data_IF_415964354553
#
_entry.id   IF_415964354553
#
_cell.length_a   1.000
_cell.length_b   1.000
_cell.length_c   1.000
_cell.angle_alpha   90.00
_cell.angle_beta   90.00
_cell.angle_gamma   90.00
#
_symmetry.space_group_name_H-M   'P 1'
#
loop_
_entity.id
_entity.type
_entity.pdbx_description
1 polymer ?
#
# COMPACT_ATOMS: atom_id res chain seq x y z
N UNK A 1 8.25 29.11 -20.33
CA UNK A 1 8.67 28.28 -18.88
C UNK A 1 7.72 27.72 -19.00
N UNK A 2 8.47 25.73 -19.12
CA UNK A 2 7.83 24.59 -19.31
C UNK A 2 7.92 24.47 -17.98
N UNK A 3 6.42 24.03 -17.33
CA UNK A 3 5.77 23.06 -16.48
C UNK A 3 6.79 22.03 -15.86
N UNK A 4 8.41 22.12 -15.04
CA UNK A 4 8.57 21.00 -14.85
C UNK A 4 7.21 19.68 -14.60
N UNK A 5 7.30 18.70 -15.48
CA UNK A 5 6.48 17.62 -14.70
C UNK A 5 6.86 16.71 -13.53
N UNK A 6 6.43 17.39 -12.92
CA UNK A 6 6.60 16.98 -11.36
C UNK A 6 5.87 15.50 -11.03
N UNK A 7 6.93 14.31 -10.54
CA UNK A 7 6.13 12.83 -10.25
C UNK A 7 6.20 13.04 -9.08
N UNK A 8 4.14 12.68 -8.99
CA UNK A 8 3.66 12.52 -7.98
C UNK A 8 3.88 11.03 -7.50
N UNK A 9 4.52 11.27 -5.86
CA UNK A 9 4.88 10.15 -5.61
C UNK A 9 3.61 9.45 -4.79
N UNK A 10 2.88 8.28 -5.04
CA UNK A 10 1.61 8.11 -4.56
C UNK A 10 2.37 6.63 -3.43
N UNK A 11 2.11 6.59 -2.43
CA UNK A 11 2.38 5.68 -1.19
C UNK A 11 1.47 4.49 -0.46
N UNK A 12 0.78 3.24 -1.56
CA UNK A 12 0.03 2.19 -0.37
C UNK A 12 0.75 1.53 -0.10
N UNK A 13 -0.09 0.96 0.90
CA UNK A 13 0.00 -0.04 2.14
C UNK A 13 -0.55 -1.15 2.16
N UNK A 14 0.48 -3.19 2.09
CA UNK A 14 -0.51 -4.17 2.41
C UNK A 14 0.08 -4.95 2.42
N UNK A 15 -1.02 -6.40 2.92
CA UNK A 15 -0.19 -7.72 2.73
C UNK A 15 0.34 -8.19 1.22
N UNK A 16 -0.57 -8.03 0.19
CA UNK A 16 -0.22 -8.42 -0.83
C UNK A 16 0.23 -9.91 -0.92
N UNK A 17 -0.46 -11.06 -0.13
CA UNK A 17 -0.55 -11.86 -0.35
C UNK A 17 -0.96 -13.01 -0.74
N UNK A 18 -0.66 -12.99 -2.30
CA UNK A 18 -1.24 -13.91 -3.86
C UNK A 18 -1.67 -12.48 -4.28
N UNK A 19 -1.18 -11.89 -5.42
CA UNK A 19 -1.92 -10.41 -6.48
C UNK A 19 -2.82 -11.48 -6.93
N UNK A 20 -3.89 -10.37 -7.39
CA UNK A 20 -5.41 -11.01 -7.67
C UNK A 20 -5.85 -9.49 -8.15
N UNK A 21 -6.61 -9.85 -9.02
CA UNK A 21 -7.51 -8.55 -9.73
C UNK A 21 -8.03 -7.50 -8.80
N UNK A 22 -8.32 -7.48 -7.86
CA UNK A 22 -8.54 -6.88 -6.81
C UNK A 22 -6.90 -5.94 -6.56
N UNK A 23 -6.03 -6.10 -6.02
CA UNK A 23 -5.20 -5.75 -6.15
C UNK A 23 -4.45 -5.13 -6.80
N UNK A 24 -4.42 -5.61 -8.26
CA UNK A 24 -4.51 -5.07 -9.39
C UNK A 24 -5.59 -3.67 -9.61
N UNK A 25 -6.54 -3.91 -9.44
CA UNK A 25 -7.64 -2.63 -9.37
C UNK A 25 -7.23 -1.70 -8.59
N UNK A 26 -6.81 -2.07 -7.14
CA UNK A 26 -6.36 -1.18 -6.23
C UNK A 26 -4.90 -0.25 -6.52
N UNK A 27 -4.14 -0.60 -7.22
CA UNK A 27 -2.92 -0.16 -7.61
C UNK A 27 -3.66 0.86 -8.87
N UNK A 28 -3.91 0.74 -9.85
CA UNK A 28 -5.07 1.56 -10.81
C UNK A 28 -5.87 2.31 -10.10
N UNK A 29 -6.18 2.57 -9.27
CA UNK A 29 -6.84 3.30 -8.40
C UNK A 29 -6.39 4.29 -8.08
N UNK A 30 -5.38 3.67 -7.31
CA UNK A 30 -4.03 5.01 -6.55
C UNK A 30 -3.52 5.75 -7.53
N UNK A 31 -2.95 5.10 -8.67
CA UNK A 31 -2.33 5.61 -9.48
C UNK A 31 -3.16 6.77 -10.20
N UNK A 32 -4.87 6.67 -10.43
CA UNK A 32 -5.40 7.54 -10.95
C UNK A 32 -5.80 8.73 -9.76
N UNK A 33 -5.34 9.04 -8.80
CA UNK A 33 -5.40 10.09 -7.67
C UNK A 33 -4.05 11.29 -8.27
N UNK A 34 -3.40 10.78 -9.35
CA UNK A 34 -2.21 12.06 -9.49
C UNK A 34 -2.42 12.25 -11.09
N UNK A 35 -1.86 13.01 -12.18
CA UNK A 35 -1.91 12.85 -13.52
C UNK A 35 -0.15 12.55 -13.96
N UNK A 36 0.83 12.34 -12.61
CA UNK A 36 1.80 12.35 -13.17
C UNK A 36 2.25 11.04 -12.22
N UNK A 37 1.63 9.68 -12.08
CA UNK A 37 1.63 9.31 -10.85
C UNK A 37 3.27 8.20 -10.65
N UNK A 38 3.60 8.07 -9.54
CA UNK A 38 5.01 7.20 -9.26
C UNK A 38 4.72 6.35 -7.80
N UNK A 39 4.11 5.08 -8.13
CA UNK A 39 3.39 4.19 -7.26
C UNK A 39 4.24 3.53 -6.23
N UNK A 40 4.77 3.76 -4.92
CA UNK A 40 5.26 3.46 -4.46
C UNK A 40 4.67 2.27 -3.78
N UNK A 41 4.73 0.87 -3.42
CA UNK A 41 4.14 -0.39 -2.65
C UNK A 41 4.87 -1.01 -1.60
N UNK A 42 3.93 -0.54 -0.63
CA UNK A 42 4.97 -0.81 1.39
C UNK A 42 4.31 -2.25 1.33
N UNK A 43 4.97 -3.04 1.85
CA UNK A 43 4.82 -3.97 1.46
C UNK A 43 5.08 -4.98 3.19
N UNK A 44 3.34 -5.10 4.16
CA UNK A 44 3.44 -5.40 5.87
C UNK A 44 4.42 -6.74 5.59
N UNK A 45 5.17 -6.31 7.18
CA UNK A 45 6.67 -7.82 7.53
C UNK A 45 5.73 -8.57 7.68
N UNK A 46 6.09 -9.95 7.68
CA UNK A 46 5.74 -11.30 8.08
C UNK A 46 5.22 -10.82 9.95
N UNK A 47 6.23 -10.92 10.23
CA UNK A 47 5.63 -10.94 12.02
C UNK A 47 4.46 -9.31 12.10
N UNK A 48 4.41 -8.50 11.55
CA UNK A 48 3.40 -7.49 11.71
C UNK A 48 1.96 -7.83 11.38
N UNK A 49 1.97 -8.66 10.27
CA UNK A 49 0.82 -9.61 9.54
C UNK A 49 0.33 -10.67 10.69
N UNK A 50 1.24 -11.13 11.17
CA UNK A 50 0.79 -12.17 12.35
C UNK A 50 0.23 -11.90 13.48
N UNK A 51 1.13 -10.33 14.23
CA UNK A 51 0.32 -9.84 15.29
C UNK A 51 -0.48 -9.00 14.52
N UNK A 52 -1.07 -8.84 13.83
CA UNK A 52 -2.29 -8.29 13.37
C UNK A 52 -3.60 -8.93 13.10
N UNK A 53 -3.32 -10.03 12.35
CA UNK A 53 -4.37 -10.93 11.41
C UNK A 53 -4.58 -12.33 12.65
N UNK A 54 -3.50 -12.77 13.10
CA UNK A 54 -3.38 -13.74 14.45
C UNK A 54 -2.91 -14.85 13.44
N UNK A 55 -2.25 -14.57 11.92
CA UNK A 55 -1.84 -15.76 10.94
C UNK A 55 -0.44 -15.44 10.30
N UNK A 56 0.55 -15.87 9.96
CA UNK A 56 1.45 -15.77 8.94
C UNK A 56 0.44 -15.05 7.78
N UNK A 57 1.04 -14.54 6.84
CA UNK A 57 1.11 -14.63 5.29
C UNK A 57 1.99 -16.18 4.56
N UNK A 58 0.75 -16.49 3.57
CA UNK A 58 1.77 -18.00 2.87
C UNK A 58 2.51 -17.50 2.48
N UNK A 59 2.94 -16.29 1.71
CA UNK A 59 3.92 -16.06 1.28
C UNK A 59 4.96 -15.32 1.74
N UNK A 60 6.31 -15.12 2.06
CA UNK A 60 7.07 -14.85 2.82
C UNK A 60 7.42 -13.16 2.15
N UNK A 61 7.94 -12.52 3.23
CA UNK A 61 7.92 -10.77 2.45
C UNK A 61 8.77 -10.57 0.99
N UNK A 62 9.99 -11.45 1.27
CA UNK A 62 10.56 -11.56 -0.04
C UNK A 62 9.55 -11.61 -1.37
N UNK A 63 8.72 -12.93 -1.20
CA UNK A 63 8.21 -13.50 -2.33
C UNK A 63 6.99 -12.55 -2.28
N UNK A 64 6.54 -12.23 -1.71
CA UNK A 64 5.44 -11.13 -1.92
C UNK A 64 5.84 -9.34 -2.27
N UNK A 65 7.02 -9.15 -1.84
CA UNK A 65 7.79 -7.81 -2.74
C UNK A 65 7.56 -8.32 -4.29
N UNK A 66 8.68 -9.56 -4.53
CA UNK A 66 8.87 -10.12 -5.67
C UNK A 66 7.96 -10.29 -6.89
N UNK A 67 6.71 -10.88 -6.15
CA UNK A 67 5.29 -10.88 -6.68
C UNK A 67 5.05 -9.45 -7.28
N UNK A 68 5.03 -8.59 -5.91
CA UNK A 68 4.58 -6.54 -6.69
C UNK A 68 5.24 -6.22 -7.69
N UNK A 69 7.01 -6.10 -7.32
CA UNK A 69 7.73 -5.86 -8.31
C UNK A 69 7.35 -6.54 -9.51
N UNK A 70 7.21 -7.97 -10.02
CA UNK A 70 6.58 -8.86 -11.70
C UNK A 70 5.44 -7.88 -11.69
N UNK A 71 4.75 -7.82 -11.18
CA UNK A 71 3.51 -7.58 -11.74
C UNK A 71 3.33 -5.87 -12.87
N UNK A 72 4.61 -5.14 -12.70
CA UNK A 72 4.26 -4.28 -13.60
C UNK A 72 3.56 -2.86 -12.86
N UNK A 73 2.76 -3.09 -11.85
CA UNK A 73 1.89 -1.77 -11.32
C UNK A 73 2.83 -0.71 -10.44
N UNK A 74 3.57 -0.85 -9.97
CA UNK A 74 4.47 -0.58 -8.84
C UNK A 74 5.82 -0.40 -9.37
N UNK A 75 6.31 1.37 -9.45
CA UNK A 75 7.56 1.59 -10.01
C UNK A 75 8.75 1.43 -8.84
N UNK A 76 8.37 1.34 -7.80
CA UNK A 76 9.49 1.00 -6.21
C UNK A 76 7.98 0.04 -5.48
N UNK A 77 8.91 -0.83 -4.98
CA UNK A 77 8.67 -1.62 -4.06
C UNK A 77 9.63 -1.86 -2.81
N UNK A 78 8.96 -0.95 -1.37
CA UNK A 78 9.41 -1.21 -0.16
C UNK A 78 8.83 -2.27 0.71
N UNK A 79 9.99 -2.26 1.93
CA UNK A 79 9.40 -2.74 2.77
C UNK A 79 8.76 -2.14 4.22
N UNK A 80 7.48 -2.45 5.17
CA UNK A 80 6.85 -1.64 5.91
C UNK A 80 8.00 -1.42 7.00
N UNK A 81 7.72 -0.69 7.99
CA UNK A 81 8.60 -1.00 9.62
C UNK A 81 8.19 -2.02 9.88
N UNK A 82 9.18 -2.06 10.96
CA UNK A 82 9.22 -3.57 11.92
C UNK A 82 8.33 -2.86 13.08
N UNK A 83 8.46 -2.04 13.59
CA UNK A 83 7.70 -1.60 14.52
C UNK A 83 6.63 -0.11 14.35
N UNK A 84 7.23 0.65 14.08
CA UNK A 84 6.49 1.61 13.38
C UNK A 84 6.34 1.43 12.01
N UNK A 85 4.98 2.38 11.59
CA UNK A 85 4.81 3.24 10.12
C UNK A 85 5.58 3.90 9.03
N UNK A 86 6.12 4.92 10.36
CA UNK A 86 6.40 6.47 9.83
C UNK A 86 7.99 6.13 9.28
N UNK A 87 8.50 5.45 9.54
CA UNK A 87 10.35 5.35 8.88
C UNK A 87 10.22 5.28 6.98
N UNK A 88 9.44 4.03 6.97
CA UNK A 88 9.75 3.80 5.40
C UNK A 88 8.74 5.19 4.75
N UNK A 89 7.71 5.68 5.25
CA UNK A 89 7.05 7.22 4.81
C UNK A 89 8.11 8.27 4.77
N UNK A 90 8.58 8.36 6.10
CA UNK A 90 9.70 9.55 5.95
C UNK A 90 10.96 9.55 4.80
N UNK A 91 11.33 8.45 4.99
CA UNK A 91 12.09 8.10 3.56
C UNK A 91 11.85 8.28 1.80
N UNK A 92 10.34 8.03 2.07
CA UNK A 92 10.16 7.67 0.75
C UNK A 92 9.71 9.34 0.19
N UNK A 93 8.87 10.17 1.15
CA UNK A 93 8.38 11.15 1.14
C UNK A 93 7.22 11.16 0.16
N UNK A 94 6.00 10.49 0.22
CA UNK A 94 5.20 10.49 -0.51
C UNK A 94 3.90 11.80 -0.67
N UNK A 95 4.03 12.54 -1.81
CA UNK A 95 2.51 13.29 -1.89
C UNK A 95 1.38 12.74 -1.44
N UNK A 96 1.13 12.08 -1.79
CA UNK A 96 -0.20 10.71 -1.63
C UNK A 96 0.02 9.50 -0.89
N UNK A 97 -0.85 9.06 0.28
CA UNK A 97 -0.99 8.55 0.66
C UNK A 97 -2.22 7.71 0.50
N UNK A 98 -2.55 6.54 -0.40
CA UNK A 98 -3.56 6.22 -1.18
C UNK A 98 -4.19 4.56 -0.47
N UNK A 99 -4.90 4.53 0.76
CA UNK A 99 -5.32 3.60 1.64
C UNK A 99 -6.50 3.28 0.88
N UNK A 100 -6.82 1.85 1.27
CA UNK A 100 -8.37 0.78 1.01
C UNK A 100 -8.96 1.59 1.85
N UNK A 101 -11.15 1.42 1.61
CA UNK A 101 -11.81 1.86 2.28
C UNK A 101 -11.73 0.84 3.94
N UNK A 102 -11.05 -0.45 3.72
CA UNK A 102 -10.94 -0.76 5.14
C UNK A 102 -9.60 -0.31 5.89
N UNK A 103 -8.68 0.29 5.72
CA UNK A 103 -7.91 1.19 6.52
C UNK A 103 -8.08 1.97 7.33
N UNK A 104 -9.56 2.33 7.95
CA UNK A 104 -9.74 3.29 8.92
C UNK A 104 -8.73 3.60 10.03
N UNK A 105 -8.66 2.56 11.36
CA UNK A 105 -7.29 2.68 12.60
C UNK A 105 -6.23 3.08 11.98
N UNK A 106 -5.86 3.15 10.63
CA UNK A 106 -4.39 3.21 10.20
C UNK A 106 -4.44 5.00 9.82
N UNK A 107 -5.35 5.44 9.72
CA UNK A 107 -5.51 7.20 9.19
C UNK A 107 -5.75 8.06 10.53
N UNK A 108 -6.07 7.45 11.69
CA UNK A 108 -6.17 8.50 13.05
C UNK A 108 -5.28 9.13 13.45
N UNK A 109 -4.15 8.17 13.66
CA UNK A 109 -3.14 8.97 14.00
C UNK A 109 -2.03 9.53 12.50
N UNK A 110 -2.18 8.59 11.83
CA UNK A 110 -1.09 9.21 10.43
C UNK A 110 -0.69 10.50 9.90
N UNK A 111 -2.30 10.91 9.84
CA UNK A 111 -2.07 12.36 9.39
C UNK A 111 -1.40 13.42 10.51
N UNK A 112 -1.55 13.13 11.67
CA UNK A 112 -1.00 13.81 12.83
C UNK A 112 0.04 13.73 13.15
N UNK A 113 0.49 12.00 13.13
CA UNK A 113 2.03 11.97 13.06
C UNK A 113 2.92 12.55 11.68
N UNK A 114 2.41 12.70 10.77
CA UNK A 114 3.37 12.88 9.80
C UNK A 114 3.34 15.11 9.51
N UNK A 115 2.24 15.63 10.15
CA UNK A 115 2.71 16.52 10.65
C UNK A 115 3.37 17.21 11.97
N UNK A 116 3.97 15.96 12.27
CA UNK A 116 4.57 16.81 13.26
C UNK A 116 6.02 16.18 12.88
N UNK A 117 6.00 15.34 11.93
CA UNK A 117 7.34 15.22 11.43
C UNK A 117 7.88 16.20 10.02
N UNK A 118 7.07 17.40 9.86
CA UNK A 118 7.59 18.19 8.91
C UNK A 118 6.60 17.50 7.38
N UNK A 119 5.76 16.69 7.29
CA UNK A 119 5.44 16.19 6.06
C UNK A 119 4.19 16.79 5.83
N UNK A 120 3.54 17.13 4.84
CA UNK A 120 2.26 17.25 4.08
C UNK A 120 2.11 16.70 3.27
N UNK A 121 0.86 15.59 3.35
CA UNK A 121 0.59 14.38 2.78
C UNK A 121 -0.95 14.64 2.27
N UNK A 122 -1.52 14.59 1.16
CA UNK A 122 -2.67 14.51 0.75
C UNK A 122 -3.11 12.55 1.54
N UNK A 123 -4.25 12.70 2.00
CA UNK A 123 -4.37 10.94 2.51
C UNK A 123 -6.24 10.81 1.42
N UNK A 124 -6.00 9.40 0.48
CA UNK A 124 -7.00 9.56 -0.37
C UNK A 124 -7.55 7.95 -0.10
N UNK A 125 -9.13 8.39 -0.21
CA UNK A 125 -9.60 6.71 0.23
C UNK A 125 -9.99 6.04 -1.00
N UNK A 126 -9.50 4.70 -1.40
CA UNK A 126 -9.91 3.85 -2.73
C UNK A 126 -11.29 3.00 -2.06
N UNK A 127 -11.89 2.73 -3.43
CA UNK A 127 -13.42 2.55 -3.40
C UNK A 127 -12.32 0.65 -3.20
N UNK A 128 -13.57 0.01 -2.74
CA UNK A 128 -13.28 -1.58 -2.97
C UNK A 128 -14.02 -2.15 -4.17
N UNK A 129 -13.27 -2.94 -4.34
CA UNK A 129 -13.50 -3.72 -5.23
C UNK A 129 -14.04 -5.18 -5.45
N UNK A 130 -15.36 -5.26 -5.27
CA UNK A 130 -16.15 -6.64 -5.61
C UNK A 130 -15.52 -7.44 -4.24
N UNK A 131 -16.01 -6.48 -3.39
CA UNK A 131 -15.17 -7.41 -1.71
C UNK A 131 -15.89 -8.36 -1.45
N UNK A 132 -17.20 -8.80 -1.44
CA UNK A 132 -17.57 -10.41 -1.09
C UNK A 132 -16.84 -11.74 -2.29
N UNK A 133 -16.33 -10.77 -3.38
CA UNK A 133 -15.45 -12.24 -4.24
C UNK A 133 -14.37 -12.02 -3.60
N UNK A 134 -13.57 -11.48 -3.46
CA UNK A 134 -11.66 -11.02 -3.17
C UNK A 134 -11.67 -11.45 -1.55
N UNK A 135 -12.62 -11.03 -0.58
CA UNK A 135 -12.14 -11.36 0.69
C UNK A 135 -12.43 -13.02 0.91
N UNK A 136 -12.91 -13.82 0.23
CA UNK A 136 -13.75 -14.70 0.09
C UNK A 136 -12.23 -16.08 -0.47
N UNK A 137 -11.55 -15.19 -1.52
CA UNK A 137 -10.93 -16.22 -2.53
C UNK A 137 -9.13 -16.91 -1.94
N UNK A 138 -9.23 -16.12 -0.30
CA UNK A 138 -8.37 -16.79 0.33
C UNK A 138 -8.70 -18.19 1.11
N UNK A 139 -9.34 -17.99 1.33
CA UNK A 139 -10.71 -19.09 2.11
C UNK A 139 -10.92 -20.33 1.44
N UNK A 140 -10.60 -20.51 -0.06
CA UNK A 140 -11.47 -21.41 -0.95
C UNK A 140 -9.83 -22.15 -1.47
N UNK A 141 -8.60 -22.04 -1.25
CA UNK A 141 -7.34 -22.72 -1.41
C UNK A 141 -7.61 -23.89 -0.37
N UNK A 142 -8.35 -24.20 0.40
CA UNK A 142 -8.70 -25.57 1.09
C UNK A 142 -9.24 -26.47 0.02
N UNK A 143 -8.66 -27.60 -0.48
CA UNK A 143 -9.38 -28.13 -1.78
C UNK A 143 -8.26 -29.08 -1.65
#
# INVERSE_FOLDING_TARGET
MSKKNVENKIMVFGTFDGLHRGHVNFFKQARKSAKNPFLIVSIARNKNVARIKGRKPVFSENQRMNLVKKSGFADRVVLAGKINHLPHILQEKPDIIALGYDQKAYVKNLKKDLKNKGISVEIVRLKPFKEEIYKNHLLKIKG
#
